data_IF_054174633058
#
_entry.id   IF_054174633058
#
_cell.length_a   1.000
_cell.length_b   1.000
_cell.length_c   1.000
_cell.angle_alpha   90.00
_cell.angle_beta   90.00
_cell.angle_gamma   90.00
#
_symmetry.space_group_name_H-M   'P 1'
#
loop_
_entity.id
_entity.type
_entity.pdbx_description
1 polymer ?
#
# COMPACT_ATOMS: atom_id res chain seq x y z
N UNK A 1 -20.67 19.92 45.03
CA UNK A 1 -20.03 18.98 44.31
C UNK A 1 -18.70 19.10 44.57
N UNK A 2 -17.72 17.98 45.29
CA UNK A 2 -16.25 18.20 44.97
C UNK A 2 -16.20 18.14 43.39
N UNK A 3 -14.75 18.52 43.45
CA UNK A 3 -14.41 19.09 42.30
C UNK A 3 -13.62 17.42 41.62
N UNK A 4 -14.36 17.49 40.70
CA UNK A 4 -13.69 15.70 40.57
C UNK A 4 -12.29 15.89 40.06
N UNK A 5 -11.80 16.72 39.81
CA UNK A 5 -10.01 16.74 39.06
C UNK A 5 -9.13 16.21 40.46
N UNK A 6 -9.94 16.44 41.52
CA UNK A 6 -9.38 16.37 42.92
C UNK A 6 -8.79 14.81 43.09
N UNK A 7 -10.07 13.83 42.22
CA UNK A 7 -9.30 12.50 42.44
C UNK A 7 -8.91 12.09 41.37
N UNK A 8 -8.26 12.79 40.21
CA UNK A 8 -7.16 11.94 39.18
C UNK A 8 -6.14 11.39 40.03
N UNK A 9 -6.14 9.77 39.92
CA UNK A 9 -4.60 9.06 40.54
C UNK A 9 -2.97 10.19 40.13
N UNK A 10 -2.51 9.79 40.76
CA UNK A 10 -0.74 10.28 40.84
C UNK A 10 0.15 9.29 39.76
N UNK A 11 1.10 9.56 39.28
CA UNK A 11 1.88 9.05 37.76
C UNK A 11 2.48 7.79 39.10
N UNK A 12 2.80 7.74 40.23
CA UNK A 12 3.45 6.57 40.69
C UNK A 12 1.81 5.82 41.02
N UNK A 13 0.89 6.18 41.57
CA UNK A 13 -0.54 5.39 41.56
C UNK A 13 -0.79 4.20 40.79
N UNK A 14 -0.83 5.12 39.79
CA UNK A 14 -0.97 4.46 38.52
C UNK A 14 0.04 3.66 37.84
N UNK A 15 1.69 3.45 38.23
CA UNK A 15 2.53 2.88 37.77
C UNK A 15 2.54 1.62 38.92
N UNK A 16 2.24 2.25 40.11
CA UNK A 16 2.03 0.50 41.11
C UNK A 16 1.44 -0.60 40.45
N UNK A 17 0.08 -0.17 39.73
CA UNK A 17 -0.88 -1.15 39.08
C UNK A 17 -0.02 -2.32 38.10
N UNK A 18 1.29 -1.67 37.22
CA UNK A 18 2.28 -2.70 36.69
C UNK A 18 3.29 -2.53 37.27
N UNK A 19 4.10 -3.47 38.18
CA UNK A 19 4.85 -3.44 38.96
C UNK A 19 6.06 -4.47 38.08
N UNK A 20 5.75 -5.10 36.95
CA UNK A 20 6.43 -5.95 36.05
C UNK A 20 5.59 -5.24 34.69
N UNK A 21 6.47 -5.04 34.08
CA UNK A 21 5.99 -4.46 32.51
C UNK A 21 7.61 -4.80 31.51
N UNK A 22 6.75 -4.93 29.96
CA UNK A 22 8.08 -5.14 29.03
C UNK A 22 8.52 -4.08 28.89
N UNK A 23 7.08 -2.73 29.24
CA UNK A 23 7.46 -1.17 28.74
C UNK A 23 8.85 -0.84 29.42
N UNK A 24 9.41 -0.03 29.09
CA UNK A 24 10.25 1.17 29.90
C UNK A 24 9.74 2.04 30.32
N UNK A 25 10.25 2.15 31.63
CA UNK A 25 9.60 3.34 32.46
C UNK A 25 9.10 4.99 31.80
N UNK A 26 9.88 5.40 30.77
CA UNK A 26 9.06 6.58 30.00
C UNK A 26 8.01 6.37 29.85
N UNK A 27 7.76 4.76 28.75
CA UNK A 27 6.38 4.65 28.23
C UNK A 27 5.20 4.98 29.03
N UNK A 28 5.85 3.65 29.99
CA UNK A 28 4.45 3.49 31.38
C UNK A 28 4.13 5.15 32.10
N UNK A 29 4.97 6.32 32.18
CA UNK A 29 5.23 7.53 32.45
C UNK A 29 4.09 8.50 31.48
N UNK A 30 4.37 8.28 30.48
CA UNK A 30 3.26 8.73 28.85
C UNK A 30 2.36 8.27 28.77
N UNK A 31 1.73 7.13 29.28
CA UNK A 31 0.27 6.28 29.37
C UNK A 31 -0.41 7.15 30.43
N UNK A 32 0.67 6.99 31.74
CA UNK A 32 0.14 7.93 32.76
C UNK A 32 0.05 9.33 32.78
N UNK A 33 0.17 10.32 31.89
CA UNK A 33 0.31 10.91 32.00
C UNK A 33 -1.02 12.02 30.86
N UNK A 34 -0.97 10.67 29.79
CA UNK A 34 -2.37 10.53 28.94
C UNK A 34 -3.43 10.25 29.32
N UNK A 35 -3.48 9.38 30.32
CA UNK A 35 -4.73 9.12 30.90
C UNK A 35 -4.97 10.24 31.87
N UNK A 36 -4.24 10.81 32.88
CA UNK A 36 -4.41 12.59 33.72
C UNK A 36 -4.92 13.69 32.87
N UNK A 37 -4.28 13.79 31.75
CA UNK A 37 -4.24 14.85 30.81
C UNK A 37 -5.76 14.59 29.91
N UNK A 38 -6.66 13.30 29.67
CA UNK A 38 -7.55 12.95 29.50
C UNK A 38 -8.83 13.41 30.52
N UNK A 39 -8.50 12.97 31.86
CA UNK A 39 -8.90 13.07 33.28
C UNK A 39 -9.31 14.37 33.62
N UNK A 40 -8.40 15.41 33.06
CA UNK A 40 -8.50 17.04 32.81
C UNK A 40 -8.94 17.68 31.87
N UNK A 41 -8.88 17.01 30.60
CA UNK A 41 -10.06 17.45 29.78
C UNK A 41 -11.06 17.07 30.16
N UNK A 42 -11.91 16.23 31.34
CA UNK A 42 -13.17 15.49 31.08
C UNK A 42 -13.46 14.80 29.85
N UNK A 43 -12.47 14.37 29.01
CA UNK A 43 -12.60 12.97 28.47
C UNK A 43 -12.96 11.61 29.07
N UNK A 44 -12.79 11.54 30.26
CA UNK A 44 -12.09 10.32 30.85
C UNK A 44 -12.86 10.67 32.43
N UNK A 45 -13.71 9.82 32.89
CA UNK A 45 -14.04 10.31 34.36
C UNK A 45 -12.52 9.63 35.27
N UNK A 46 -12.14 10.12 36.76
CA UNK A 46 -10.93 10.12 37.54
C UNK A 46 -11.11 8.61 37.66
N UNK A 47 -12.34 7.62 37.96
CA UNK A 47 -12.56 6.44 38.91
C UNK A 47 -12.01 5.50 37.30
N UNK A 48 -12.29 6.22 36.36
CA UNK A 48 -12.25 4.90 35.07
C UNK A 48 -10.77 5.13 34.92
N UNK A 49 -9.44 5.56 35.17
CA UNK A 49 -8.29 6.03 35.24
C UNK A 49 -7.43 4.94 35.22
N UNK A 50 -7.97 3.60 36.34
CA UNK A 50 -6.74 2.83 36.62
C UNK A 50 -7.03 1.74 35.58
N UNK A 51 -8.18 1.29 35.06
CA UNK A 51 -9.09 0.79 33.81
C UNK A 51 -8.21 1.12 32.15
N UNK A 52 -8.69 2.39 32.05
CA UNK A 52 -7.93 2.92 30.98
C UNK A 52 -6.75 3.02 30.94
N UNK A 53 -5.74 3.44 31.90
CA UNK A 53 -4.03 2.85 32.10
C UNK A 53 -3.83 1.37 31.56
N UNK A 54 -4.18 0.71 32.48
CA UNK A 54 -4.22 -0.85 32.46
C UNK A 54 -4.65 -1.06 30.92
N UNK A 55 -5.48 -0.48 30.11
CA UNK A 55 -6.16 -1.09 28.75
C UNK A 55 -4.46 -0.36 27.91
N UNK A 56 -4.04 0.43 27.93
CA UNK A 56 -2.89 1.13 27.45
C UNK A 56 -1.92 0.26 27.20
N UNK A 57 -1.40 0.11 28.20
CA UNK A 57 -0.22 -0.96 28.75
C UNK A 57 -0.54 -2.70 28.01
N UNK A 58 -1.83 -2.70 28.16
CA UNK A 58 -2.27 -3.72 27.15
C UNK A 58 -2.24 -4.07 25.94
N UNK A 59 -2.68 -3.04 25.24
CA UNK A 59 -2.52 -2.70 23.72
C UNK A 59 -1.16 -2.80 23.05
N UNK A 60 -0.20 -3.22 23.98
CA UNK A 60 1.01 -3.27 23.76
C UNK A 60 2.22 -2.23 22.98
N UNK A 61 3.13 -2.80 22.38
CA UNK A 61 4.22 -1.68 22.65
C UNK A 61 4.46 -0.86 21.34
N UNK A 62 2.83 -0.69 20.58
CA UNK A 62 2.56 -0.16 19.72
C UNK A 62 1.67 1.12 19.47
N UNK A 63 1.32 1.96 19.90
CA UNK A 63 -0.31 2.94 19.20
C UNK A 63 -1.15 2.54 17.93
N UNK A 64 -0.60 1.64 17.21
CA UNK A 64 -0.92 1.07 16.02
C UNK A 64 -2.08 -0.02 16.72
N UNK A 65 -3.41 0.56 15.99
CA UNK A 65 -4.82 -0.31 16.30
C UNK A 65 -5.39 -0.98 15.14
N UNK A 66 -5.00 -2.28 15.39
CA UNK A 66 -5.36 -3.67 14.58
C UNK A 66 -6.53 -3.32 13.88
N UNK A 67 -7.15 -3.12 12.73
CA UNK A 67 -8.33 -2.58 11.70
C UNK A 67 -8.51 -4.00 10.93
N UNK A 68 -9.72 -4.42 11.49
CA UNK A 68 -10.81 -5.66 10.37
C UNK A 68 -11.34 -4.84 9.31
N UNK A 69 -10.91 -4.54 8.26
CA UNK A 69 -11.21 -3.78 6.74
C UNK A 69 -12.65 -4.42 6.43
N UNK A 70 -13.68 -4.07 6.50
CA UNK A 70 -15.12 -4.23 6.51
C UNK A 70 -15.81 -3.28 5.24
N UNK A 71 -14.81 -2.18 4.53
CA UNK A 71 -15.09 -1.44 3.77
C UNK A 71 -15.48 -1.44 2.48
N UNK A 72 -15.01 -2.88 2.05
CA UNK A 72 -15.19 -3.38 0.64
C UNK A 72 -14.05 -3.00 -0.03
N UNK A 73 -13.10 -1.99 -0.18
CA UNK A 73 -12.03 -1.62 -0.29
C UNK A 73 -10.63 -2.49 -0.05
N UNK A 74 -9.91 -2.73 -1.28
CA UNK A 74 -9.27 -3.94 -1.16
C UNK A 74 -7.35 -3.29 -0.78
N UNK A 75 -7.45 -2.11 -1.67
CA UNK A 75 -6.32 -1.27 -1.62
C UNK A 75 -6.48 -0.13 -0.78
N UNK A 76 -6.74 -0.25 0.93
CA UNK A 76 -7.23 1.01 1.51
C UNK A 76 -5.72 2.12 1.94
N UNK A 77 -5.57 2.74 1.66
CA UNK A 77 -4.46 3.72 2.14
C UNK A 77 -4.55 3.96 3.12
N UNK A 78 -5.65 4.29 3.77
CA UNK A 78 -5.27 4.89 5.31
C UNK A 78 -5.35 3.92 6.66
N UNK A 79 -5.10 2.55 6.20
CA UNK A 79 -5.30 1.23 7.09
C UNK A 79 -3.78 0.70 6.55
N UNK A 80 -3.12 0.93 5.72
CA UNK A 80 -1.70 0.50 5.49
C UNK A 80 -1.89 -0.41 4.36
N UNK A 81 -2.85 -0.05 3.18
CA UNK A 81 -2.72 -0.67 1.75
C UNK A 81 -2.89 -2.43 1.81
N UNK A 82 -1.97 -2.95 1.16
CA UNK A 82 -2.06 -4.37 1.10
C UNK A 82 -2.18 -5.24 2.23
N UNK A 83 -2.39 -5.96 2.82
CA UNK A 83 -2.63 -7.28 3.82
C UNK A 83 -1.60 -8.54 3.70
N UNK A 84 -0.45 -8.43 4.60
CA UNK A 84 0.09 -9.50 4.18
C UNK A 84 -0.24 -11.19 4.28
N UNK A 85 0.06 -11.95 3.18
CA UNK A 85 -0.71 -13.43 3.90
C UNK A 85 0.33 -14.09 4.76
N UNK A 86 0.19 -15.23 5.55
CA UNK A 86 0.83 -15.92 6.40
C UNK A 86 2.25 -16.05 6.20
N UNK A 87 2.85 -16.76 5.15
CA UNK A 87 4.08 -16.95 4.15
C UNK A 87 4.76 -15.74 4.50
N UNK A 88 4.57 -14.29 4.23
CA UNK A 88 4.90 -13.03 4.18
C UNK A 88 4.98 -12.70 5.65
N UNK A 89 3.98 -12.50 6.17
CA UNK A 89 4.34 -12.43 7.83
C UNK A 89 5.51 -13.82 8.33
N UNK A 90 5.30 -14.86 8.16
CA UNK A 90 6.38 -15.85 8.96
C UNK A 90 7.47 -15.17 8.53
N UNK A 91 8.10 -14.66 7.13
CA UNK A 91 8.74 -14.73 6.41
C UNK A 91 9.66 -12.95 7.47
N UNK A 92 8.66 -12.27 7.75
CA UNK A 92 9.02 -10.90 8.60
C UNK A 92 9.51 -11.60 10.11
N UNK A 93 9.09 -12.50 10.45
CA UNK A 93 9.13 -12.85 11.98
C UNK A 93 10.14 -13.59 11.71
N UNK A 94 10.69 -14.70 10.98
CA UNK A 94 12.40 -14.65 10.61
C UNK A 94 13.31 -13.34 10.70
N UNK A 95 12.83 -12.70 9.57
CA UNK A 95 13.84 -11.79 9.31
C UNK A 95 13.67 -10.55 11.01
N UNK A 96 13.08 -10.37 11.48
CA UNK A 96 13.54 -9.71 12.86
C UNK A 96 14.80 -10.28 13.42
N UNK A 97 15.07 -11.37 13.46
CA UNK A 97 16.11 -11.98 14.06
C UNK A 97 17.03 -11.92 12.85
N UNK A 98 18.76 -12.50 13.17
CA UNK A 98 19.61 -12.53 11.87
C UNK A 98 19.16 -13.29 10.98
N UNK A 99 19.25 -12.92 9.80
CA UNK A 99 18.83 -13.53 8.48
C UNK A 99 20.44 -12.97 7.40
N UNK A 100 20.61 -13.60 6.25
CA UNK A 100 21.49 -14.14 5.70
C UNK A 100 21.40 -12.94 4.56
N UNK A 101 20.82 -11.92 4.39
CA UNK A 101 20.38 -10.93 3.20
C UNK A 101 21.39 -10.79 2.86
N UNK A 102 23.00 -10.02 2.90
CA UNK A 102 23.83 -10.23 2.19
C UNK A 102 25.17 -11.33 2.62
N UNK A 103 25.09 -12.30 3.64
CA UNK A 103 25.92 -13.16 3.76
C UNK A 103 25.78 -14.57 3.18
N UNK A 104 26.96 -15.18 2.01
CA UNK A 104 26.98 -16.46 1.89
C UNK A 104 27.36 -17.25 2.39
N UNK A 105 26.29 -18.24 2.75
CA UNK A 105 26.20 -19.22 3.73
C UNK A 105 26.91 -20.34 3.61
N UNK A 106 27.81 -20.83 2.42
CA UNK A 106 28.61 -21.60 1.99
C UNK A 106 30.15 -21.39 2.39
N UNK A 107 30.19 -20.11 2.24
CA UNK A 107 31.92 -19.85 2.47
C UNK A 107 31.74 -18.33 3.67
N UNK A 108 31.07 -17.95 3.89
CA UNK A 108 30.55 -17.07 4.74
C UNK A 108 31.29 -15.99 4.78
N UNK A 109 31.26 -15.66 3.65
CA UNK A 109 31.75 -14.19 2.98
C UNK A 109 30.53 -13.39 2.42
N UNK A 110 30.79 -12.00 2.41
CA UNK A 110 29.91 -11.10 1.88
C UNK A 110 29.47 -11.00 0.63
N UNK A 111 27.91 -11.32 0.07
CA UNK A 111 27.29 -11.54 -0.68
C UNK A 111 27.21 -10.60 -1.56
N UNK A 112 27.29 -10.18 -3.10
CA UNK A 112 27.18 -9.20 -3.65
C UNK A 112 26.02 -9.08 -3.99
N UNK A 113 24.97 -9.73 -3.90
CA UNK A 113 23.58 -9.76 -4.36
C UNK A 113 22.84 -9.45 -3.03
N UNK A 114 22.54 -8.70 -2.89
CA UNK A 114 21.71 -8.01 -1.61
C UNK A 114 19.88 -8.45 -1.94
N UNK A 115 19.54 -9.90 -1.44
CA UNK A 115 18.29 -10.05 -1.49
C UNK A 115 18.22 -10.92 -2.93
N UNK A 116 19.21 -11.80 -2.89
CA UNK A 116 19.09 -12.71 -4.09
C UNK A 116 17.79 -13.35 -4.39
N UNK A 117 17.22 -14.07 -3.49
CA UNK A 117 16.14 -14.94 -3.38
C UNK A 117 14.96 -13.70 -3.66
N UNK A 118 14.47 -12.99 -3.55
CA UNK A 118 13.29 -11.93 -3.70
C UNK A 118 13.59 -11.24 -5.10
N UNK A 119 14.90 -11.09 -5.24
CA UNK A 119 15.05 -10.48 -7.36
C UNK A 119 14.90 -12.04 -7.50
N UNK A 120 15.09 -13.14 -7.46
CA UNK A 120 15.05 -15.04 -8.35
C UNK A 120 13.13 -15.30 -8.74
N UNK A 121 12.44 -14.91 -7.14
CA UNK A 121 11.44 -14.77 -7.63
C UNK A 121 10.49 -13.79 -8.31
N UNK A 122 11.25 -12.82 -8.32
CA UNK A 122 10.38 -12.10 -9.16
C UNK A 122 10.44 -11.68 -10.39
N UNK A 123 12.14 -12.22 -10.85
CA UNK A 123 12.36 -13.04 -12.43
C UNK A 123 11.58 -14.23 -12.93
N UNK A 124 11.10 -14.96 -11.79
CA UNK A 124 10.51 -16.21 -12.42
C UNK A 124 8.75 -16.10 -12.30
N UNK A 125 8.78 -14.86 -11.72
CA UNK A 125 7.00 -14.16 -11.63
C UNK A 125 6.83 -13.41 -12.93
N UNK A 126 7.95 -12.93 -13.09
CA UNK A 126 8.02 -12.08 -14.60
C UNK A 126 8.96 -12.29 -15.40
N UNK A 127 8.80 -13.57 -16.61
CA UNK A 127 9.80 -13.85 -17.09
C UNK A 127 10.30 -13.10 -18.35
N UNK A 128 9.62 -11.83 -18.68
CA UNK A 128 9.97 -10.89 -19.49
C UNK A 128 11.02 -9.87 -19.12
N UNK A 129 11.43 -10.12 -17.90
CA UNK A 129 12.46 -9.08 -17.15
C UNK A 129 13.67 -10.02 -17.12
N UNK A 130 14.66 -9.22 -17.51
CA UNK A 130 16.03 -10.07 -17.27
C UNK A 130 16.94 -9.54 -16.36
N UNK A 131 16.41 -8.71 -15.61
CA UNK A 131 16.93 -8.05 -14.26
C UNK A 131 16.06 -7.59 -13.49
N UNK A 132 16.30 -7.87 -12.24
CA UNK A 132 15.25 -7.22 -10.96
C UNK A 132 16.01 -6.28 -10.38
N UNK A 133 15.51 -5.23 -9.43
CA UNK A 133 15.81 -4.64 -8.41
C UNK A 133 14.84 -3.89 -7.23
N UNK A 134 14.91 -3.92 -6.03
CA UNK A 134 14.06 -3.53 -5.05
C UNK A 134 14.28 -2.81 -4.31
N UNK A 135 13.34 -1.48 -3.85
CA UNK A 135 14.03 0.12 -3.55
C UNK A 135 12.95 0.30 -2.43
N UNK A 136 13.04 1.08 -1.80
CA UNK A 136 11.68 1.28 -0.19
C UNK A 136 10.45 1.67 -0.90
N UNK A 137 10.90 2.14 -2.10
CA UNK A 137 9.08 2.57 -2.24
C UNK A 137 9.14 2.55 -3.66
N UNK A 138 7.74 2.51 -4.62
CA UNK A 138 7.73 3.02 -6.06
C UNK A 138 8.08 4.75 -6.43
N UNK A 139 7.99 5.49 -5.21
CA UNK A 139 8.74 7.04 -5.56
C UNK A 139 10.33 7.06 -5.47
N UNK A 140 10.69 6.00 -4.65
CA UNK A 140 12.22 5.81 -5.03
C UNK A 140 13.04 4.87 -6.22
N UNK A 141 12.07 3.87 -6.33
CA UNK A 141 11.86 3.21 -7.61
C UNK A 141 12.19 4.41 -9.00
N UNK A 142 10.47 5.50 -9.06
CA UNK A 142 10.92 6.56 -10.03
C UNK A 142 12.21 7.55 -9.68
N UNK A 143 12.38 7.74 -8.63
CA UNK A 143 13.43 8.69 -8.60
C UNK A 143 14.68 8.15 -9.08
N UNK A 144 15.07 7.00 -8.68
CA UNK A 144 16.43 6.13 -8.87
C UNK A 144 16.46 5.73 -10.83
N UNK A 145 15.40 5.40 -11.26
CA UNK A 145 15.46 4.83 -12.31
C UNK A 145 15.45 6.50 -13.35
N UNK A 146 14.58 8.11 -13.01
CA UNK A 146 15.05 9.15 -13.64
C UNK A 146 16.47 9.51 -13.65
N UNK A 147 16.93 9.51 -12.32
CA UNK A 147 17.72 9.70 -12.20
C UNK A 147 19.29 9.22 -12.95
N UNK A 148 19.08 7.64 -12.68
CA UNK A 148 20.53 7.01 -13.42
C UNK A 148 20.21 6.61 -14.88
N UNK A 149 18.94 7.43 -15.29
CA UNK A 149 18.51 6.68 -16.78
C UNK A 149 18.30 8.26 -17.61
N UNK A 150 18.15 9.15 -16.76
CA UNK A 150 18.25 10.88 -17.76
C UNK A 150 19.22 11.28 -16.92
N UNK A 151 20.48 10.53 -16.57
CA UNK A 151 21.46 11.62 -15.82
C UNK A 151 21.99 13.30 -16.37
N UNK A 152 21.85 14.20 -15.98
CA UNK A 152 22.11 15.34 -16.40
C UNK A 152 21.49 15.97 -17.57
N UNK A 153 20.59 15.45 -17.99
CA UNK A 153 19.17 15.43 -19.30
C UNK A 153 17.95 15.84 -18.76
N UNK A 154 17.08 15.28 -19.53
CA UNK A 154 15.87 15.71 -19.21
C UNK A 154 14.90 14.42 -19.55
N UNK A 155 13.91 14.52 -19.29
CA UNK A 155 12.60 13.59 -19.50
C UNK A 155 11.18 13.61 -19.94
N UNK A 156 10.87 13.21 -20.87
CA UNK A 156 9.52 13.61 -21.76
C UNK A 156 8.57 12.86 -21.02
N UNK A 157 7.32 13.57 -21.16
CA UNK A 157 6.29 13.12 -20.14
C UNK A 157 5.15 13.49 -20.71
N UNK A 158 4.30 13.02 -21.33
CA UNK A 158 2.65 13.54 -20.88
C UNK A 158 2.03 14.68 -20.04
N UNK A 159 1.29 15.69 -20.36
CA UNK A 159 0.72 16.67 -19.15
C UNK A 159 -0.27 15.78 -19.12
N UNK A 160 -1.05 14.75 -19.24
CA UNK A 160 -2.42 13.87 -18.57
C UNK A 160 -1.71 12.49 -17.75
N UNK A 161 -0.18 12.93 -17.73
CA UNK A 161 0.37 11.83 -16.96
C UNK A 161 1.12 12.21 -15.41
N UNK A 162 1.02 14.03 -15.07
CA UNK A 162 2.15 14.50 -14.34
C UNK A 162 0.73 13.96 -12.75
N UNK A 163 0.77 13.61 -12.15
CA UNK A 163 -0.10 12.74 -10.88
C UNK A 163 0.76 13.98 -9.67
N UNK A 164 -0.39 13.80 -9.21
CA UNK A 164 -0.31 13.90 -7.07
C UNK A 164 -1.25 13.08 -6.57
N UNK A 165 -0.45 12.31 -5.58
CA UNK A 165 -0.47 11.01 -4.48
C UNK A 165 -0.86 11.64 -3.25
N UNK A 166 -1.73 10.97 -2.65
CA UNK A 166 -1.66 10.91 -1.33
C UNK A 166 -1.12 12.46 -0.32
N UNK A 167 -0.60 12.26 0.17
CA UNK A 167 -0.54 13.52 1.19
C UNK A 167 0.60 14.94 0.33
N UNK A 168 0.09 15.16 -0.87
CA UNK A 168 0.86 16.46 -1.85
C UNK A 168 1.67 15.76 -2.32
N UNK A 169 2.12 14.55 -2.20
CA UNK A 169 3.05 14.38 -2.92
C UNK A 169 3.57 14.63 -4.62
N UNK A 170 4.02 15.14 -4.80
CA UNK A 170 4.25 15.45 -6.83
C UNK A 170 5.07 14.79 -7.38
N UNK A 171 5.11 14.05 -8.67
CA UNK A 171 6.03 13.25 -9.46
C UNK A 171 6.98 14.42 -10.01
N UNK A 172 6.84 15.49 -10.48
CA UNK A 172 7.22 16.80 -11.02
C UNK A 172 8.35 16.94 -10.19
N UNK A 173 8.19 17.62 -8.62
CA UNK A 173 8.96 17.75 -7.77
C UNK A 173 9.91 16.84 -7.43
N UNK A 174 9.29 15.63 -7.09
CA UNK A 174 10.34 14.49 -7.03
C UNK A 174 11.66 14.15 -8.45
N UNK A 175 11.21 14.63 -9.42
CA UNK A 175 12.12 14.10 -10.31
C UNK A 175 13.12 15.37 -10.48
N UNK A 176 12.77 16.83 -10.39
CA UNK A 176 13.52 17.83 -10.50
C UNK A 176 14.73 17.70 -9.40
N UNK A 177 14.12 17.34 -8.09
CA UNK A 177 15.11 17.12 -7.24
C UNK A 177 16.51 16.75 -7.11
N UNK A 178 16.14 15.38 -8.34
CA UNK A 178 17.43 14.92 -8.57
C UNK A 178 18.31 15.37 -10.07
N UNK A 179 18.19 16.28 -9.89
CA UNK A 179 18.82 17.70 -10.95
C UNK A 179 18.27 17.28 -12.54
N UNK A 180 16.65 16.34 -12.59
CA UNK A 180 16.66 15.67 -13.95
C UNK A 180 15.58 16.89 -14.60
N UNK A 181 15.42 17.39 -15.72
CA UNK A 181 14.61 18.26 -16.22
C UNK A 181 13.35 17.49 -16.81
N UNK A 182 12.33 18.09 -16.39
CA UNK A 182 10.93 17.12 -17.19
C UNK A 182 10.33 18.21 -18.27
N UNK A 183 10.51 17.58 -19.16
CA UNK A 183 9.75 18.18 -20.61
C UNK A 183 8.60 17.57 -20.71
N UNK A 184 7.53 18.26 -20.73
CA UNK A 184 5.96 18.49 -20.58
C UNK A 184 5.09 18.35 -22.07
N UNK A 185 4.83 17.01 -22.77
CA UNK A 185 4.45 16.87 -23.82
C UNK A 185 2.67 16.93 -23.85
N UNK A 186 2.23 17.04 -25.16
CA UNK A 186 0.65 17.34 -25.04
C UNK A 186 0.23 18.14 -24.57
N UNK A 187 -1.52 17.69 -24.12
CA UNK A 187 -2.42 17.82 -23.23
C UNK A 187 -2.54 17.05 -22.60
N UNK A 188 -3.66 17.56 -21.30
CA UNK A 188 -3.94 16.82 -20.13
C UNK A 188 -4.83 15.60 -20.65
N UNK A 189 -5.74 16.04 -21.68
CA UNK A 189 -6.37 14.97 -22.16
C UNK A 189 -6.10 14.19 -23.22
N UNK A 190 -5.26 14.74 -23.97
CA UNK A 190 -4.64 14.00 -25.51
C UNK A 190 -3.32 14.30 -25.54
N UNK A 191 -2.31 13.09 -25.77
CA UNK A 191 -0.93 13.43 -25.97
C UNK A 191 -0.83 11.78 -27.09
N UNK A 192 -0.25 12.53 -28.37
CA UNK A 192 0.52 11.39 -28.80
C UNK A 192 1.65 11.29 -29.69
N UNK A 193 2.00 10.80 -30.40
CA UNK A 193 3.18 10.28 -30.37
C UNK A 193 4.40 11.42 -31.10
N UNK A 194 3.48 12.14 -31.83
CA UNK A 194 4.17 13.03 -32.65
C UNK A 194 4.70 14.33 -31.47
N UNK A 195 3.90 14.54 -30.51
CA UNK A 195 4.51 15.28 -29.36
C UNK A 195 5.87 14.63 -28.61
N UNK A 196 5.77 13.41 -28.82
CA UNK A 196 7.17 13.15 -28.25
C UNK A 196 8.10 13.15 -29.06
N UNK A 197 8.00 12.98 -30.30
CA UNK A 197 9.10 13.02 -31.65
C UNK A 197 9.73 14.29 -31.60
N UNK A 198 8.82 15.24 -31.15
CA UNK A 198 8.95 16.88 -31.17
C UNK A 198 10.05 16.74 -29.98
N UNK A 199 9.45 16.77 -29.12
CA UNK A 199 10.09 16.70 -27.89
C UNK A 199 11.89 16.04 -27.96
N UNK A 200 11.96 14.47 -28.55
CA UNK A 200 13.27 14.36 -29.33
C UNK A 200 13.69 14.67 -29.82
N UNK A 201 13.75 15.54 -30.68
CA UNK A 201 14.39 16.34 -31.51
C UNK A 201 15.34 17.57 -30.17
N UNK A 202 15.22 17.22 -28.90
CA UNK A 202 16.26 18.04 -27.93
C UNK A 202 17.46 17.00 -27.78
N UNK A 203 18.94 17.32 -28.03
CA UNK A 203 19.95 16.36 -27.84
C UNK A 203 20.16 16.00 -26.08
N UNK A 204 19.39 17.16 -25.19
CA UNK A 204 19.46 16.59 -23.93
C UNK A 204 18.20 16.18 -23.14
N UNK A 205 17.62 15.33 -24.15
CA UNK A 205 16.52 14.38 -23.91
C UNK A 205 17.48 12.58 -23.89
N UNK A 206 17.01 12.40 -22.55
CA UNK A 206 17.51 11.23 -22.23
C UNK A 206 16.91 10.05 -22.20
N UNK A 207 15.66 10.03 -21.41
CA UNK A 207 14.28 9.32 -21.40
C UNK A 207 13.10 9.94 -21.98
N UNK A 208 12.06 9.00 -22.20
CA UNK A 208 10.31 8.75 -22.48
C UNK A 208 10.60 8.49 -20.80
N UNK A 209 9.32 8.90 -20.00
CA UNK A 209 8.68 8.41 -19.25
C UNK A 209 6.80 8.44 -19.69
N UNK A 210 6.38 7.29 -19.39
CA UNK A 210 5.36 6.82 -19.46
C UNK A 210 4.96 6.48 -17.98
N UNK A 211 3.47 7.02 -17.47
CA UNK A 211 2.89 6.89 -16.34
C UNK A 211 1.83 6.58 -15.88
N UNK A 212 1.30 5.47 -15.64
CA UNK A 212 -0.27 5.05 -15.24
C UNK A 212 -0.84 6.16 -14.26
N UNK A 213 -1.94 6.59 -14.73
CA UNK A 213 -2.82 7.63 -13.49
C UNK A 213 -3.31 6.56 -12.98
N UNK A 214 -2.92 5.95 -11.48
CA UNK A 214 -3.42 5.03 -10.69
C UNK A 214 -4.39 5.13 -9.79
N UNK A 215 -4.51 6.65 -9.28
CA UNK A 215 -5.64 7.40 -8.72
C UNK A 215 -6.71 7.80 -9.17
N UNK A 216 -6.81 8.49 -10.58
CA UNK A 216 -8.20 9.07 -11.44
C UNK A 216 -8.25 8.79 -13.03
N UNK A 217 -9.10 9.04 -13.21
CA UNK A 217 -9.50 9.05 -14.46
C UNK A 217 -9.49 10.14 -15.85
N UNK A 218 -9.23 10.46 -16.71
CA UNK A 218 -9.83 11.60 -17.31
C UNK A 218 -11.05 10.94 -18.47
N UNK A 219 -11.99 11.21 -18.34
CA UNK A 219 -12.97 10.83 -19.58
C UNK A 219 -13.63 12.35 -20.27
N UNK A 220 -13.82 11.49 -21.47
CA UNK A 220 -14.29 12.33 -22.75
C UNK A 220 -13.75 12.04 -24.08
N UNK A 221 -13.10 13.00 -24.58
CA UNK A 221 -12.31 12.72 -25.82
C UNK A 221 -10.62 12.88 -25.39
N UNK A 222 -10.31 11.54 -25.13
CA UNK A 222 -9.09 11.27 -24.46
C UNK A 222 -8.14 10.68 -25.72
N UNK A 223 -6.73 10.62 -25.69
CA UNK A 223 -5.97 10.00 -26.24
C UNK A 223 -4.39 9.82 -25.60
N UNK A 224 -4.04 8.61 -26.10
CA UNK A 224 -2.63 8.42 -25.32
C UNK A 224 -1.54 7.75 -26.35
N UNK A 225 -0.20 8.04 -26.17
CA UNK A 225 0.67 7.41 -26.98
C UNK A 225 0.81 5.81 -26.08
N UNK A 226 0.70 4.77 -27.03
CA UNK A 226 1.06 3.32 -26.22
C UNK A 226 2.86 2.89 -25.89
N UNK A 227 2.94 1.68 -25.00
CA UNK A 227 4.46 2.39 -25.05
C UNK A 227 4.87 1.11 -25.95
N UNK A 228 4.29 0.67 -26.88
CA UNK A 228 4.70 -0.13 -28.28
C UNK A 228 5.52 1.08 -29.40
N UNK A 229 4.34 2.57 -29.55
CA UNK A 229 4.50 3.67 -30.56
C UNK A 229 5.70 4.56 -29.45
N UNK A 230 5.90 4.58 -28.29
CA UNK A 230 6.94 5.39 -27.40
C UNK A 230 8.20 4.52 -27.51
N UNK A 231 8.08 2.88 -27.51
CA UNK A 231 9.89 2.24 -28.19
C UNK A 231 9.85 2.60 -29.64
N UNK A 232 9.12 3.03 -30.44
CA UNK A 232 10.02 2.78 -32.09
C UNK A 232 10.39 4.72 -31.68
N UNK A 233 9.79 5.73 -30.90
CA UNK A 233 10.77 6.80 -30.94
C UNK A 233 12.08 6.96 -30.09
N UNK A 234 11.93 5.68 -28.87
CA UNK A 234 12.73 5.54 -28.24
C UNK A 234 14.03 5.10 -28.94
N UNK A 235 14.00 4.16 -29.83
CA UNK A 235 14.99 3.48 -30.77
C UNK A 235 15.57 4.37 -31.59
N UNK A 236 14.64 5.05 -32.16
CA UNK A 236 15.16 6.32 -33.34
C UNK A 236 16.33 7.33 -32.65
N UNK A 237 15.89 7.60 -31.39
CA UNK A 237 16.56 8.71 -30.66
C UNK A 237 17.65 8.62 -29.79
N UNK A 238 17.89 7.34 -29.96
CA UNK A 238 18.72 6.40 -28.56
C UNK A 238 18.65 6.87 -26.91
N UNK A 239 16.66 6.68 -26.87
CA UNK A 239 16.46 7.08 -25.25
C UNK A 239 16.29 5.89 -24.48
N UNK A 240 16.26 6.09 -23.56
CA UNK A 240 15.47 5.37 -22.32
C UNK A 240 14.02 5.04 -22.33
N UNK A 241 13.24 3.79 -21.96
CA UNK A 241 11.70 4.51 -22.21
C UNK A 241 11.62 3.58 -20.61
N UNK A 242 11.09 4.32 -19.49
CA UNK A 242 10.83 4.30 -18.15
C UNK A 242 9.07 4.08 -18.27
N UNK A 243 8.72 2.82 -17.97
CA UNK A 243 6.90 2.95 -17.52
C UNK A 243 7.01 2.33 -16.33
N UNK A 244 6.22 3.18 -15.28
CA UNK A 244 5.39 3.58 -14.56
C UNK A 244 3.84 2.92 -14.54
N UNK A 245 4.10 1.70 -14.19
CA UNK A 245 2.76 1.27 -14.15
C UNK A 245 1.82 1.26 -12.65
N UNK A 246 2.37 1.32 -11.45
CA UNK A 246 1.93 1.75 -10.19
C UNK A 246 1.29 0.86 -9.59
N UNK A 247 0.70 -0.03 -10.02
CA UNK A 247 -0.17 -0.82 -9.24
C UNK A 247 0.18 -2.29 -8.69
N UNK A 248 1.55 -2.46 -9.61
CA UNK A 248 1.62 -3.84 -8.73
C UNK A 248 1.42 -4.98 -9.63
N UNK A 249 0.33 -4.87 -10.97
CA UNK A 249 0.01 -6.26 -11.38
C UNK A 249 1.32 -6.61 -12.06
N UNK A 250 2.33 -8.29 -11.93
CA UNK A 250 3.06 -8.97 -12.77
C UNK A 250 2.03 -9.32 -14.64
N UNK A 251 1.34 -9.42 -14.08
CA UNK A 251 0.49 -9.70 -15.44
C UNK A 251 -0.99 -9.27 -15.64
N UNK A 252 -1.42 -9.45 -17.07
CA UNK A 252 -2.51 -9.09 -17.16
C UNK A 252 -4.02 -10.35 -16.05
N UNK A 253 -4.66 -9.26 -15.87
CA UNK A 253 -5.67 -9.79 -14.42
C UNK A 253 -6.98 -9.24 -15.25
N UNK A 254 -7.78 -10.50 -15.35
CA UNK A 254 -9.43 -10.23 -16.03
C UNK A 254 -10.25 -9.58 -15.64
N UNK A 255 -10.37 -9.29 -14.00
CA UNK A 255 -10.65 -8.15 -13.23
C UNK A 255 -10.57 -7.41 -13.40
N UNK A 256 -9.60 -6.67 -14.03
CA UNK A 256 -8.64 -5.55 -14.41
C UNK A 256 -8.06 -5.22 -15.48
N UNK A 257 -9.42 -4.94 -16.60
CA UNK A 257 -8.56 -5.32 -17.80
C UNK A 257 -8.04 -3.94 -18.62
N UNK A 258 -8.47 -3.17 -18.37
CA UNK A 258 -7.43 -1.83 -18.48
C UNK A 258 -6.24 -1.29 -17.60
N UNK A 259 -6.12 -2.41 -16.62
CA UNK A 259 -5.08 -2.02 -15.63
C UNK A 259 -3.83 -2.21 -16.20
N UNK A 260 -2.52 -1.07 -16.10
CA UNK A 260 -1.67 -2.22 -17.18
C UNK A 260 -0.33 -3.03 -15.87
N UNK A 261 0.16 -3.86 -16.61
CA UNK A 261 1.19 -4.66 -15.74
C UNK A 261 2.59 -4.93 -16.60
N UNK A 262 3.64 -5.38 -15.78
CA UNK A 262 4.82 -5.36 -15.63
C UNK A 262 5.24 -5.60 -17.25
N UNK A 263 4.68 -7.31 -17.14
CA UNK A 263 4.95 -8.07 -18.71
C UNK A 263 4.27 -7.70 -19.69
N UNK A 264 3.52 -7.23 -19.89
CA UNK A 264 2.74 -6.18 -21.31
C UNK A 264 4.15 -5.32 -21.02
N UNK A 265 3.74 -4.41 -20.50
CA UNK A 265 5.00 -3.02 -20.45
C UNK A 265 6.12 -3.34 -21.16
N UNK A 266 7.45 -5.02 -20.37
CA UNK A 266 8.16 -5.01 -20.92
C UNK A 266 8.16 -5.68 -22.00
N UNK A 267 6.97 -6.47 -22.92
CA UNK A 267 7.11 -6.84 -23.90
C UNK A 267 6.77 -6.21 -25.37
N UNK A 268 6.24 -4.69 -24.69
CA UNK A 268 6.14 -3.94 -25.37
C UNK A 268 7.53 -2.76 -25.64
N UNK A 269 8.06 -3.07 -24.67
CA UNK A 269 9.77 -2.48 -25.36
C UNK A 269 10.10 -1.54 -24.24
N UNK A 270 9.25 -1.52 -23.18
CA UNK A 270 9.82 -0.78 -22.03
C UNK A 270 11.63 -1.02 -21.31
N UNK A 271 12.54 0.01 -21.30
CA UNK A 271 13.69 -0.62 -21.11
C UNK A 271 13.73 -1.21 -19.10
N UNK A 272 12.92 -0.68 -18.80
CA UNK A 272 12.21 -0.94 -16.88
C UNK A 272 10.83 -0.76 -17.23
N UNK A 273 10.09 -1.19 -16.05
CA UNK A 273 8.84 -0.99 -15.83
C UNK A 273 9.39 -0.81 -14.04
N UNK A 274 8.49 0.25 -13.49
CA UNK A 274 8.30 0.51 -12.12
C UNK A 274 6.93 0.17 -11.64
N UNK A 275 6.95 -0.53 -10.59
CA UNK A 275 5.37 -0.61 -9.47
C UNK A 275 5.85 -0.61 -7.73
N UNK A 276 4.92 -0.56 -6.92
CA UNK A 276 4.94 -0.32 -5.48
C UNK A 276 4.02 -2.30 -5.34
N UNK A 277 5.30 -2.32 -4.25
CA UNK A 277 4.72 -3.71 -4.20
C UNK A 277 3.71 -4.24 -2.88
N UNK A 278 3.07 -2.51 -2.27
CA UNK A 278 1.89 -3.02 -1.38
C UNK A 278 0.46 -2.35 -1.89
N UNK A 279 1.08 -2.65 -3.72
CA UNK A 279 -0.91 -2.18 -4.28
C UNK A 279 -0.86 -3.74 -4.37
N UNK A 280 -1.85 -4.08 -5.67
CA UNK A 280 -2.09 -4.77 -6.10
C UNK A 280 -1.14 -6.37 -6.60
N UNK A 281 0.14 -6.02 -6.44
CA UNK A 281 1.29 -6.99 -5.61
C UNK A 281 0.58 -8.16 -3.90
N UNK A 282 -0.34 -7.28 -3.56
CA UNK A 282 -0.45 -7.87 -2.49
C UNK A 282 0.77 -7.97 -1.14
N UNK A 283 1.76 -7.17 -1.13
CA UNK A 283 3.21 -7.55 -0.53
C UNK A 283 3.23 -6.23 0.42
N UNK A 284 4.70 -6.31 1.01
CA UNK A 284 5.05 -5.18 1.42
C UNK A 284 5.00 -3.89 1.15
N UNK A 285 5.39 -2.57 1.46
CA UNK A 285 5.71 -1.45 1.12
C UNK A 285 6.95 -2.01 0.49
N UNK A 286 7.20 -1.46 -1.13
CA UNK A 286 8.31 -1.47 -1.68
C UNK A 286 8.63 -0.59 -3.15
N UNK A 287 9.66 -0.30 -3.57
CA UNK A 287 9.47 -0.09 -5.25
C UNK A 287 10.08 -1.50 -6.07
N UNK A 288 9.35 -1.76 -6.82
CA UNK A 288 10.41 -2.96 -7.63
C UNK A 288 10.42 -2.61 -9.22
N UNK A 289 11.49 -2.74 -9.64
CA UNK A 289 12.10 -2.21 -11.00
C UNK A 289 12.30 -3.50 -11.65
N UNK A 290 11.96 -4.04 -12.73
CA UNK A 290 11.84 -4.94 -13.83
C UNK A 290 12.16 -4.68 -14.93
N UNK A 291 13.42 -4.81 -15.82
CA UNK A 291 13.60 -5.04 -17.12
C UNK A 291 15.08 -5.35 -17.42
N UNK A 292 15.58 -4.39 -18.66
CA UNK A 292 16.80 -5.25 -19.57
C UNK A 292 17.98 -4.94 -18.16
N UNK A 293 18.79 -5.71 -18.58
CA UNK A 293 20.15 -6.39 -17.40
C UNK A 293 20.84 -5.17 -17.42
N UNK A 294 21.18 -4.14 -18.63
CA UNK A 294 22.01 -3.22 -18.15
C UNK A 294 21.33 -2.05 -17.95
N UNK A 295 19.81 -1.80 -18.07
CA UNK A 295 19.28 -0.48 -17.58
C UNK A 295 19.55 -1.04 -15.73
N UNK A 296 18.74 -2.23 -15.46
CA UNK A 296 18.98 -2.30 -13.92
C UNK A 296 20.20 -2.64 -13.31
N UNK A 297 21.21 -2.24 -14.27
CA UNK A 297 22.63 -2.67 -13.72
C UNK A 297 23.28 -1.20 -13.27
N UNK A 298 22.80 -0.38 -14.33
CA UNK A 298 22.92 1.40 -14.38
C UNK A 298 21.91 1.60 -13.01
N UNK A 299 21.01 1.56 -12.98
CA UNK A 299 20.69 1.80 -11.48
C UNK A 299 20.96 1.28 -10.11
N UNK A 300 21.73 0.05 -10.08
CA UNK A 300 22.07 -0.56 -9.07
C UNK A 300 23.36 -0.09 -8.74
N UNK A 301 24.21 0.58 -9.87
CA UNK A 301 25.63 1.93 -9.87
C UNK A 301 25.25 3.04 -9.55
N UNK A 302 23.98 3.70 -9.07
CA UNK A 302 23.72 4.87 -8.98
C UNK A 302 23.99 5.13 -7.73
N UNK A 303 24.57 6.46 -7.14
CA UNK A 303 24.91 6.84 -5.13
C UNK A 303 23.59 6.55 -4.89
N UNK A 304 22.05 6.86 -5.23
CA UNK A 304 20.78 7.26 -4.76
C UNK A 304 20.61 5.85 -4.10
N UNK A 305 20.96 4.69 -5.14
CA UNK A 305 20.26 3.61 -4.62
C UNK A 305 21.06 3.49 -3.32
N UNK A 306 22.20 3.40 -2.60
CA UNK A 306 21.85 3.37 -1.38
C UNK A 306 21.38 3.93 -0.10
N UNK A 307 20.73 5.21 -0.55
CA UNK A 307 19.97 5.76 -0.27
C UNK A 307 18.54 5.52 -0.06
N UNK A 308 18.32 5.03 -1.42
CA UNK A 308 16.78 4.47 -1.15
C UNK A 308 16.85 2.62 -1.30
N UNK A 309 17.72 1.85 -0.60
CA UNK A 309 17.93 0.60 -0.77
C UNK A 309 16.76 0.37 0.42
N UNK A 310 16.24 -0.97 -0.23
CA UNK A 310 14.86 -1.59 1.06
C UNK A 310 15.67 -2.00 1.91
N UNK A 311 15.15 -2.76 3.33
CA UNK A 311 15.61 -3.51 4.56
C UNK A 311 15.47 -4.81 4.54
N UNK A 312 15.42 -5.25 5.39
CA UNK A 312 15.59 -7.06 5.43
C UNK A 312 13.91 -7.52 5.48
N UNK A 313 13.81 -7.00 6.38
CA UNK A 313 12.37 -7.18 6.32
C UNK A 313 11.09 -7.35 5.62
N UNK A 314 11.23 -5.91 4.69
CA UNK A 314 10.18 -5.97 3.71
C UNK A 314 11.05 -6.48 2.29
N UNK A 315 12.21 -7.29 2.29
CA UNK A 315 12.97 -7.70 1.58
C UNK A 315 12.10 -9.12 1.95
N UNK A 316 12.24 -10.02 2.66
CA UNK A 316 11.61 -11.19 2.83
C UNK A 316 10.72 -11.81 2.94
N UNK A 317 9.30 -10.47 3.10
CA UNK A 317 7.68 -11.01 3.41
C UNK A 317 7.81 -10.88 1.91
N UNK A 318 8.57 -9.60 0.80
CA UNK A 318 8.18 -9.31 -0.95
C UNK A 318 8.94 -10.81 -1.44
N UNK A 319 9.66 -11.64 -1.14
CA UNK A 319 10.15 -13.09 -1.46
C UNK A 319 8.84 -13.81 -1.47
N UNK A 320 8.37 -14.00 -0.12
CA UNK A 320 7.37 -14.83 0.13
C UNK A 320 6.16 -14.63 -0.01
N UNK A 321 6.02 -13.29 -0.61
CA UNK A 321 4.62 -12.96 -1.27
C UNK A 321 4.58 -12.98 -2.59
N UNK A 322 5.66 -13.24 -3.29
CA UNK A 322 5.79 -13.20 -4.78
C UNK A 322 6.06 -14.79 -4.97
N UNK A 323 6.14 -15.95 -4.19
CA UNK A 323 6.32 -17.01 -4.10
C UNK A 323 4.86 -17.52 -4.06
N UNK A 324 3.81 -16.73 -3.50
CA UNK A 324 2.33 -17.21 -2.49
C UNK A 324 1.61 -17.49 -3.81
N UNK A 325 0.81 -18.72 -3.59
CA UNK A 325 0.09 -18.83 -5.27
C UNK A 325 -1.23 -17.74 -4.92
N UNK A 326 -1.59 -17.38 -3.99
CA UNK A 326 -2.39 -15.99 -3.50
C UNK A 326 -2.50 -15.11 -2.35
N UNK A 327 -2.20 -14.22 -2.65
CA UNK A 327 -2.31 -13.12 -1.56
C UNK A 327 -3.46 -13.10 -1.28
N UNK A 328 -3.50 -12.36 0.31
CA UNK A 328 -5.01 -11.54 0.72
C UNK A 328 -5.76 -10.54 -0.05
N UNK A 329 -4.84 -9.69 -1.30
CA UNK A 329 -5.23 -8.70 -2.03
C UNK A 329 -5.67 -9.32 -3.04
N UNK A 330 -5.18 -10.77 -3.73
CA UNK A 330 -5.86 -11.39 -4.61
C UNK A 330 -6.77 -12.00 -4.43
N UNK A 331 -6.75 -12.62 -3.02
CA UNK A 331 -8.60 -13.26 -2.79
C UNK A 331 -9.74 -12.61 -2.72
N UNK A 332 -9.28 -10.90 -2.20
CA UNK A 332 -10.48 -10.06 -1.64
C UNK A 332 -10.88 -9.32 -3.33
N UNK A 333 -9.22 -9.22 -4.31
CA UNK A 333 -9.88 -8.82 -5.38
C UNK A 333 -10.92 -9.95 -6.35
N UNK A 334 -10.61 -10.95 -6.19
CA UNK A 334 -11.39 -12.47 -6.75
C UNK A 334 -12.38 -13.28 -6.02
N UNK A 335 -13.00 -11.99 -5.36
CA UNK A 335 -13.84 -12.96 -3.97
C UNK A 335 -15.05 -13.21 -4.69
N UNK A 336 -15.32 -14.74 -4.28
CA UNK A 336 -16.11 -15.37 -5.17
C UNK A 336 -17.74 -14.30 -4.99
N UNK A 337 -17.91 -14.37 -5.55
CA UNK A 337 -19.61 -13.34 -5.45
C UNK A 337 -20.72 -14.22 -4.91
N UNK A 338 -21.13 -15.52 -5.46
CA UNK A 338 -21.41 -16.26 -4.18
C UNK A 338 -21.18 -16.87 -2.66
N UNK A 339 -20.16 -17.21 -2.47
CA UNK A 339 -19.24 -17.32 -1.42
C UNK A 339 -19.48 -15.79 -0.52
N UNK A 340 -19.28 -14.86 -1.16
CA UNK A 340 -19.41 -13.32 -0.47
C UNK A 340 -21.08 -12.95 -0.16
N UNK A 341 -21.67 -13.31 -0.73
CA UNK A 341 -23.76 -13.14 -0.66
C UNK A 341 -23.69 -14.30 0.59
N UNK A 342 -22.88 -15.49 1.02
CA UNK A 342 -23.36 -16.43 1.83
C UNK A 342 -23.01 -15.99 3.08
N UNK A 343 -21.82 -15.47 3.04
CA UNK A 343 -21.24 -14.71 4.38
C UNK A 343 -21.58 -13.60 4.96
N UNK A 344 -22.03 -12.59 3.79
CA UNK A 344 -22.28 -11.37 4.29
C UNK A 344 -24.24 -11.75 4.56
N UNK A 345 -24.97 -12.84 4.45
CA UNK A 345 -26.35 -13.53 4.54
C UNK A 345 -26.08 -13.92 6.06
N UNK A 346 -25.23 -14.73 6.59
CA UNK A 346 -24.88 -15.08 7.62
C UNK A 346 -24.85 -14.15 8.51
N UNK A 347 -23.96 -13.02 8.63
CA UNK A 347 -23.80 -12.13 9.23
C UNK A 347 -25.20 -11.23 9.67
N UNK A 348 -25.66 -11.07 8.32
CA UNK A 348 -26.76 -10.34 8.28
C UNK A 348 -27.90 -11.13 9.86
N UNK A 349 -28.04 -12.40 9.14
CA UNK A 349 -28.90 -12.94 10.25
C UNK A 349 -28.20 -12.83 11.37
N UNK A 350 -27.12 -12.82 11.73
CA UNK A 350 -26.46 -13.31 13.45
C UNK A 350 -27.19 -11.35 13.75
N UNK A 351 -26.61 -10.49 13.35
CA UNK A 351 -26.97 -9.16 13.66
C UNK A 351 -28.21 -8.48 13.73
N UNK A 352 -29.16 -9.32 12.91
CA UNK A 352 -30.60 -8.82 12.96
C UNK A 352 -30.92 -7.77 11.65
N UNK A 353 -30.20 -7.47 10.87
CA UNK A 353 -30.18 -6.06 9.38
C UNK A 353 -29.73 -6.82 8.14
N UNK A 354 -30.22 -5.71 7.33
CA UNK A 354 -30.40 -6.60 5.80
C UNK A 354 -29.28 -6.29 5.04
N UNK A 355 -29.21 -7.65 4.09
CA UNK A 355 -28.20 -7.50 2.91
C UNK A 355 -28.88 -6.26 2.15
N UNK A 356 -27.61 -5.42 1.46
CA UNK A 356 -27.58 -4.79 0.32
C UNK A 356 -26.39 -4.74 -0.46
N UNK A 357 -26.93 -4.40 -1.86
CA UNK A 357 -25.93 -4.88 -3.00
C UNK A 357 -25.15 -3.42 -3.12
N UNK A 358 -23.69 -4.05 -2.62
CA UNK A 358 -22.63 -3.28 -2.71
C UNK A 358 -21.60 -3.47 -3.77
N UNK A 359 -21.04 -2.53 -4.62
CA UNK A 359 -19.78 -2.64 -5.33
C UNK A 359 -18.39 -2.03 -3.89
N UNK A 360 -17.71 -3.24 -4.17
CA UNK A 360 -16.63 -3.02 -3.36
C UNK A 360 -15.69 -2.28 -4.77
N UNK A 361 -14.42 -2.10 -4.11
CA UNK A 361 -13.54 -1.08 -5.02
C UNK A 361 -11.73 -1.58 -4.85
N UNK A 362 -11.16 -1.31 -5.60
CA UNK A 362 -10.02 -1.55 -6.00
C UNK A 362 -8.90 -0.95 -4.86
N UNK A 363 -9.55 0.96 -4.92
CA UNK A 363 -8.79 1.47 -3.99
C UNK A 363 -8.14 2.59 -4.35
N UNK A 364 -6.86 3.20 -3.70
CA UNK A 364 -6.16 3.88 -3.98
C UNK A 364 -4.44 3.50 -4.58
N UNK A 365 -4.65 2.04 -5.27
CA UNK A 365 -4.14 0.76 -5.46
C UNK A 365 -3.84 0.75 -7.10
N UNK A 366 -4.62 1.18 -7.52
CA UNK A 366 -4.39 0.98 -9.26
C UNK A 366 -6.17 0.90 -9.85
N UNK A 367 -6.16 0.76 -10.55
CA UNK A 367 -7.49 0.49 -11.75
C UNK A 367 -9.02 1.30 -10.67
N UNK A 368 -8.49 3.02 -10.94
CA UNK A 368 -9.51 3.63 -10.06
C UNK A 368 -10.99 3.12 -10.83
N UNK A 369 -12.15 3.64 -10.10
CA UNK A 369 -13.36 3.42 -10.80
C UNK A 369 -13.77 1.58 -11.34
N UNK A 370 -13.12 0.86 -11.47
CA UNK A 370 -13.58 -0.82 -11.52
C UNK A 370 -14.32 -0.95 -10.60
N UNK A 371 -15.97 -1.23 -10.29
CA UNK A 371 -16.62 -1.59 -9.10
C UNK A 371 -16.15 -3.29 -9.13
N UNK A 372 -16.04 -3.77 -7.93
CA UNK A 372 -16.09 -5.46 -7.42
C UNK A 372 -17.65 -5.78 -6.74
N UNK A 373 -18.39 -6.31 -7.90
CA UNK A 373 -19.60 -6.64 -7.65
C UNK A 373 -19.79 -7.27 -6.19
N UNK A 374 -20.40 -7.01 -5.04
CA UNK A 374 -20.42 -7.51 -3.61
C UNK A 374 -21.63 -7.42 -3.05
N UNK A 375 -21.89 -7.52 -1.84
CA UNK A 375 -23.00 -7.51 -0.79
C UNK A 375 -22.45 -6.73 0.25
N UNK A 376 -23.59 -6.00 1.30
CA UNK A 376 -22.66 -5.81 2.00
C UNK A 376 -23.82 -5.69 3.23
N UNK A 377 -23.30 -6.01 4.76
CA UNK A 377 -24.63 -5.55 5.70
C UNK A 377 -24.98 -4.17 6.02
N UNK A 378 -26.27 -3.58 5.69
CA UNK A 378 -26.65 -2.46 6.18
C UNK A 378 -27.20 -1.87 7.62
N UNK A 379 -26.01 -1.26 8.60
CA UNK A 379 -26.56 -1.11 9.92
C UNK A 379 -26.56 0.31 9.77
N UNK A 380 -27.59 1.05 11.20
CA UNK A 380 -27.48 2.40 11.52
C UNK A 380 -25.85 2.69 11.67
N UNK A 381 -25.82 3.99 11.16
CA UNK A 381 -24.89 4.72 10.77
C UNK A 381 -24.12 5.42 12.27
N UNK A 382 -24.72 5.23 13.08
CA UNK A 382 -24.61 5.94 14.88
C UNK A 382 -23.44 4.45 14.99
N UNK A 383 -23.39 3.32 14.64
CA UNK A 383 -22.42 2.69 15.16
C UNK A 383 -20.79 2.24 14.65
N UNK A 384 -20.90 3.37 13.49
CA UNK A 384 -19.31 3.52 13.13
C UNK A 384 -19.00 3.76 13.88
N UNK A 385 -18.68 4.72 14.86
CA UNK A 385 -17.74 5.17 15.85
C UNK A 385 -17.05 4.23 16.89
N UNK A 386 -18.61 3.93 18.02
CA UNK A 386 -18.07 2.82 18.44
C UNK A 386 -17.21 1.05 17.48
N UNK A 387 -17.88 1.18 16.41
CA UNK A 387 -17.22 -0.04 16.01
C UNK A 387 -15.79 0.16 15.67
N UNK A 388 -15.53 1.30 15.41
CA UNK A 388 -13.99 1.78 15.46
C UNK A 388 -12.98 1.86 16.43
N UNK A 389 -13.71 2.25 17.82
CA UNK A 389 -13.31 1.91 19.14
C UNK A 389 -12.90 0.91 20.07
N UNK A 390 -13.56 0.08 19.12
CA UNK A 390 -12.93 -1.55 19.44
C UNK A 390 -11.58 -2.06 19.05
N UNK A 391 -11.02 -2.99 19.93
CA UNK A 391 -9.79 -3.41 19.76
C UNK A 391 -9.97 -5.17 19.16
N UNK A 392 -10.02 -5.43 18.00
CA UNK A 392 -9.53 -5.00 16.51
C UNK A 392 -10.53 -4.11 16.42
N UNK A 393 -10.58 -2.72 15.75
CA UNK A 393 -10.96 -1.81 15.37
C UNK A 393 -11.99 -2.46 14.49
N UNK A 394 -12.93 -2.06 14.09
CA UNK A 394 -14.48 -2.65 12.41
C UNK A 394 -14.38 -1.85 11.94
N UNK A 395 -13.85 -1.49 10.42
CA UNK A 395 -14.32 -0.14 9.13
C UNK A 395 -15.24 -0.97 8.52
N UNK A 396 -16.25 -0.42 8.51
CA UNK A 396 -17.18 -0.46 7.47
C UNK A 396 -17.35 1.07 6.67
N UNK A 397 -18.08 0.77 5.97
CA UNK A 397 -18.26 2.38 5.10
C UNK A 397 -19.42 3.11 4.98
N UNK A 398 -19.74 4.59 5.52
CA UNK A 398 -20.99 5.13 5.54
C UNK A 398 -20.82 5.58 4.10
N UNK A 399 -22.60 5.45 3.78
CA UNK A 399 -22.31 5.45 2.54
C UNK A 399 -24.34 5.95 2.20
N UNK A 400 -24.78 6.80 1.69
CA UNK A 400 -26.52 7.18 1.70
C UNK A 400 -27.16 6.89 3.17
N UNK A 401 -26.63 7.32 4.20
CA UNK A 401 -27.11 7.26 5.67
C UNK A 401 -27.45 5.86 6.23
N UNK A 402 -25.92 4.73 5.84
CA UNK A 402 -25.92 3.75 6.07
C UNK A 402 -24.43 3.09 6.53
N UNK A 403 -24.70 2.73 7.54
CA UNK A 403 -23.43 1.61 8.05
C UNK A 403 -23.19 0.53 6.89
N UNK A 404 -22.01 0.53 6.24
CA UNK A 404 -22.40 -0.75 5.52
C UNK A 404 -20.78 -1.65 5.76
N UNK A 405 -20.71 -2.95 6.03
CA UNK A 405 -20.02 -3.85 6.22
C UNK A 405 -19.92 -4.91 4.85
N UNK A 406 -18.91 -4.84 4.17
CA UNK A 406 -18.43 -5.67 3.13
C UNK A 406 -17.66 -6.60 3.45
N UNK A 407 -17.44 -7.48 3.63
CA UNK A 407 -16.77 -9.10 4.03
C UNK A 407 -15.58 -9.37 2.99
N UNK A 408 -15.57 -8.67 1.77
CA UNK A 408 -14.44 -8.93 0.37
C UNK A 408 -12.96 -9.00 1.66
N UNK A 409 -12.68 -8.32 2.34
CA UNK A 409 -11.36 -7.92 2.55
C UNK A 409 -11.09 -8.85 4.15
N UNK A 410 -12.20 -9.52 4.17
CA UNK A 410 -12.38 -9.84 6.24
C UNK A 410 -11.86 -11.56 6.05
N UNK A 411 -10.80 -11.93 6.69
CA UNK A 411 -10.64 -13.09 6.74
C UNK A 411 -12.04 -14.35 7.02
N UNK A 412 -12.07 -15.40 6.30
CA UNK A 412 -13.18 -16.11 6.68
C UNK A 412 -13.65 -16.29 8.60
N UNK A 413 -12.93 -16.59 8.73
CA UNK A 413 -12.76 -17.08 10.31
C UNK A 413 -12.87 -16.03 11.40
N UNK A 414 -12.83 -14.54 10.84
CA UNK A 414 -13.02 -13.50 11.76
C UNK A 414 -14.46 -12.84 11.79
N UNK A 415 -15.26 -13.30 10.63
CA UNK A 415 -16.46 -13.41 10.82
C UNK A 415 -17.50 -12.72 11.97
N UNK A 416 -17.50 -14.01 12.98
CA UNK A 416 -18.00 -13.79 14.06
C UNK A 416 -17.56 -12.53 14.93
N UNK A 417 -15.94 -12.80 14.60
CA UNK A 417 -15.64 -11.55 15.60
C UNK A 417 -16.50 -10.64 14.58
N UNK A 418 -16.60 -9.88 13.75
CA UNK A 418 -17.71 -8.54 13.65
C UNK A 418 -19.13 -8.62 14.16
N UNK A 419 -19.38 -9.72 13.80
CA UNK A 419 -20.75 -9.94 14.70
C UNK A 419 -21.01 -10.07 15.93
N UNK A 420 -20.34 -9.89 16.99
CA UNK A 420 -19.77 -9.86 17.92
C UNK A 420 -20.01 -8.41 18.23
N UNK A 421 -18.75 -7.69 17.89
CA UNK A 421 -18.41 -6.28 18.15
C UNK A 421 -19.78 -5.94 17.56
N UNK A 422 -20.71 -5.78 16.43
CA UNK A 422 -22.01 -5.63 16.14
C UNK A 422 -22.78 -5.15 17.15
N UNK A 423 -22.81 -6.55 17.57
CA UNK A 423 -23.99 -6.93 18.48
C UNK A 423 -23.59 -6.25 20.43
N UNK A 424 -22.56 -6.26 20.55
CA UNK A 424 -21.89 -5.42 21.90
C UNK A 424 -22.35 -3.75 21.47
N UNK A 425 -21.85 -3.53 20.80
CA UNK A 425 -22.04 -1.57 20.33
C UNK A 425 -23.61 -1.95 20.11
N UNK A 426 -24.46 -2.26 19.69
CA UNK A 426 -26.20 -2.20 19.86
C UNK A 426 -26.66 -2.22 21.05
N UNK A 427 -26.03 -3.08 21.67
CA UNK A 427 -26.79 -3.36 23.50
C UNK A 427 -26.09 -2.05 23.86
N UNK A 428 -25.06 -0.92 23.61
CA UNK A 428 -24.25 -0.22 24.77
C UNK A 428 -24.75 1.37 24.23
N UNK A 429 -25.80 1.47 23.48
CA UNK A 429 -26.61 2.23 22.77
C UNK A 429 -28.17 2.16 23.52
N UNK A 430 -28.52 1.14 24.19
CA UNK A 430 -29.95 1.22 24.42
C UNK A 430 -29.84 1.46 26.00
#
# INVERSE_FOLDING_TARGET
MSDPRRNIPGTDTLLALVPASPLAPHALKACAHEVQAACRRGELHPDDAAEHFLSLINAGATTLTPVLNATGVVVHTNVGRAALGELAVDALVHAAGYVDVEMDLENGVRSRDRGAGAREALLAACPAAEDALVVNNGASALLLATAALAEHGSVAISRGELIEIGAGFRLPELIESAHVKLVEVGATNRTHPHDYERAASDPSLRAILKVHPSNYRVHGFTAEASVAQLRQIADAHDLSLIVDTGSGLLRPDPALPDEPDATTALAHGADIVLFSGDKLLGGPQAGVILGRAEAVAKLRRHPLARAVRVDKLRLAALEATVRAAETPTSAALHADPDTLRARTQALAERVGAPVVGHDGRVGGGGAPGVPLPGYAVALDPVLAAPLRRRRPAVLGRVHDGQLLLDLRCVPPHRDEEIAQAVLECAEGER
#
